data_IF_711773231122
#
_entry.id   IF_711773231122
#
_cell.length_a   1.000
_cell.length_b   1.000
_cell.length_c   1.000
_cell.angle_alpha   90.00
_cell.angle_beta   90.00
_cell.angle_gamma   90.00
#
_symmetry.space_group_name_H-M   'P 1'
#
loop_
_entity.id
_entity.type
_entity.pdbx_description
1 polymer ?
#
# COMPACT_ATOMS: atom_id res chain seq x y z
N UNK A 1 9.57 -12.86 6.52
CA UNK A 1 9.63 -11.91 7.65
C UNK A 1 9.51 -10.63 7.19
N UNK A 2 8.88 -9.75 7.89
CA UNK A 2 9.07 -8.89 7.42
C UNK A 2 10.17 -7.78 8.90
N UNK A 3 10.71 -7.00 8.28
CA UNK A 3 12.42 -6.58 8.54
C UNK A 3 12.20 -6.54 10.25
N UNK A 4 13.51 -6.25 11.33
CA UNK A 4 12.58 -6.40 12.19
C UNK A 4 12.32 -4.88 12.93
N UNK A 5 11.67 -4.72 14.01
CA UNK A 5 11.43 -3.16 13.84
C UNK A 5 12.93 -2.16 14.56
N UNK A 6 12.38 -1.09 14.03
CA UNK A 6 14.04 -0.09 13.92
C UNK A 6 14.69 -0.22 13.31
N UNK A 7 14.31 -1.39 12.01
CA UNK A 7 15.31 -1.49 10.63
C UNK A 7 14.75 0.32 10.28
N UNK A 8 16.22 0.84 9.28
CA UNK A 8 15.57 1.84 8.66
C UNK A 8 14.81 1.83 7.19
N UNK A 9 14.41 0.55 7.04
CA UNK A 9 13.17 0.32 6.22
C UNK A 9 11.93 0.78 6.81
N UNK A 10 11.83 0.41 7.95
CA UNK A 10 10.44 1.08 8.93
C UNK A 10 9.84 2.66 8.91
N UNK A 11 11.36 3.22 9.04
CA UNK A 11 11.31 4.66 9.23
C UNK A 11 10.31 5.58 7.87
N UNK A 12 10.42 5.13 6.94
CA UNK A 12 9.34 5.60 6.10
C UNK A 12 7.88 5.60 6.43
N UNK A 13 7.64 3.99 7.04
CA UNK A 13 6.17 4.05 7.77
C UNK A 13 5.57 4.63 9.09
N UNK A 14 6.82 5.00 10.11
CA UNK A 14 6.77 5.22 10.95
C UNK A 14 6.31 6.82 11.30
N UNK A 15 7.15 7.66 10.02
CA UNK A 15 6.93 9.08 10.04
C UNK A 15 5.73 9.64 9.61
N UNK A 16 5.15 10.82 10.12
CA UNK A 16 3.81 11.51 10.02
C UNK A 16 4.08 11.68 8.54
N UNK A 17 2.70 11.29 7.94
CA UNK A 17 3.07 12.18 5.99
C UNK A 17 4.05 10.89 5.18
N UNK A 18 4.17 9.88 5.61
CA UNK A 18 5.15 8.61 5.44
C UNK A 18 4.48 8.00 4.13
N UNK A 19 3.07 8.21 4.17
CA UNK A 19 2.61 7.16 3.22
C UNK A 19 2.93 7.44 1.50
N UNK A 20 2.44 6.60 0.79
CA UNK A 20 3.03 6.43 -0.60
C UNK A 20 2.27 8.22 -1.00
N UNK A 21 2.65 8.82 -1.51
CA UNK A 21 2.31 10.28 -1.98
C UNK A 21 2.49 11.64 -0.59
N UNK A 22 3.09 10.82 0.58
CA UNK A 22 3.74 12.33 1.38
C UNK A 22 2.63 12.43 2.56
N UNK A 23 1.28 11.65 2.63
CA UNK A 23 0.08 11.60 3.54
C UNK A 23 -1.11 12.34 2.67
N UNK A 24 -0.77 12.41 1.07
CA UNK A 24 -1.47 13.23 0.44
C UNK A 24 -3.11 12.67 0.49
N UNK A 25 -3.06 11.32 0.59
CA UNK A 25 -4.39 10.90 0.59
C UNK A 25 -5.22 11.03 2.08
N UNK A 26 -4.90 11.36 3.14
CA UNK A 26 -5.44 11.86 4.41
C UNK A 26 -5.64 13.48 4.35
N UNK A 27 -4.73 13.70 4.00
CA UNK A 27 -4.56 15.73 3.14
C UNK A 27 -5.85 16.15 2.67
N UNK A 28 -6.12 15.42 1.44
CA UNK A 28 -6.83 15.47 0.07
C UNK A 28 -8.56 15.76 1.32
N UNK A 29 -8.57 14.71 2.44
CA UNK A 29 -9.80 14.43 2.78
C UNK A 29 -9.99 15.74 3.75
N UNK A 30 -9.00 16.29 4.36
CA UNK A 30 -8.76 16.90 5.42
C UNK A 30 -9.36 18.46 4.71
N UNK A 31 -8.51 19.08 3.43
CA UNK A 31 -9.10 20.02 3.02
C UNK A 31 -9.96 20.13 1.81
N UNK A 32 -10.53 18.84 1.92
CA UNK A 32 -12.39 19.16 1.59
C UNK A 32 -13.06 19.29 2.61
N UNK A 33 -13.25 19.15 4.00
CA UNK A 33 -13.79 19.52 5.40
C UNK A 33 -14.22 20.93 5.23
N UNK A 34 -15.68 21.17 5.46
CA UNK A 34 -16.17 22.50 5.41
C UNK A 34 -15.31 23.36 6.98
N UNK A 35 -14.81 22.96 7.81
CA UNK A 35 -14.21 24.11 8.52
C UNK A 35 -13.32 23.20 9.30
N UNK A 36 -12.16 23.84 9.54
CA UNK A 36 -11.09 23.23 10.95
C UNK A 36 -11.79 22.31 11.75
N UNK A 37 -12.58 22.62 12.17
CA UNK A 37 -13.38 21.97 13.84
C UNK A 37 -13.84 20.39 12.91
N UNK A 38 -14.54 20.32 11.90
CA UNK A 38 -14.69 19.14 11.12
C UNK A 38 -13.77 18.31 10.78
N UNK A 39 -12.76 18.42 10.02
CA UNK A 39 -11.15 18.13 9.86
C UNK A 39 -10.47 17.47 10.88
N UNK A 40 -10.68 18.22 11.88
CA UNK A 40 -9.83 17.53 13.40
C UNK A 40 -10.79 16.56 13.62
N UNK A 41 -12.34 16.93 13.72
CA UNK A 41 -12.93 15.75 14.24
C UNK A 41 -13.27 14.29 13.20
N UNK A 42 -13.68 15.04 12.31
CA UNK A 42 -13.49 13.49 11.00
C UNK A 42 -11.76 12.55 10.85
N UNK A 43 -10.76 13.55 11.22
CA UNK A 43 -9.16 13.03 11.53
C UNK A 43 -9.61 12.11 12.84
N UNK A 44 -10.25 12.35 13.63
CA UNK A 44 -10.25 12.39 14.99
C UNK A 44 -10.83 10.56 14.75
N UNK A 45 -11.77 10.70 14.41
CA UNK A 45 -12.94 9.47 14.56
C UNK A 45 -12.13 8.50 13.59
N UNK A 46 -11.82 8.83 12.51
CA UNK A 46 -11.09 7.87 11.50
C UNK A 46 -10.17 7.11 12.06
N UNK A 47 -8.97 7.81 13.02
CA UNK A 47 -8.23 7.43 13.85
C UNK A 47 -8.71 6.66 14.74
N UNK A 48 -9.81 6.70 15.18
CA UNK A 48 -10.49 6.07 16.35
C UNK A 48 -10.84 4.68 15.69
N UNK A 49 -11.69 5.05 14.90
CA UNK A 49 -12.58 3.42 14.01
C UNK A 49 -11.29 2.92 13.20
N UNK A 50 -10.26 3.20 12.90
CA UNK A 50 -9.25 3.10 12.04
C UNK A 50 -8.42 1.85 13.28
N UNK A 51 -8.19 2.42 13.96
CA UNK A 51 -6.92 1.83 15.36
C UNK A 51 -7.51 1.08 16.40
N UNK A 52 -8.77 1.42 16.92
CA UNK A 52 -9.27 0.55 17.82
C UNK A 52 -10.53 -0.18 17.46
N UNK A 53 -11.38 0.15 16.88
CA UNK A 53 -12.59 -0.62 16.42
C UNK A 53 -12.31 -1.21 15.06
N UNK A 54 -11.56 -0.96 13.88
CA UNK A 54 -11.45 -2.17 12.70
C UNK A 54 -10.30 -3.24 13.26
N UNK A 55 -9.50 -3.47 13.94
CA UNK A 55 -8.67 -4.14 14.05
C UNK A 55 -9.18 -5.53 15.02
N UNK A 56 -10.33 -5.43 15.81
CA UNK A 56 -10.94 -6.67 16.54
C UNK A 56 -11.45 -8.07 15.38
N UNK A 57 -12.22 -7.33 14.46
CA UNK A 57 -12.77 -8.74 13.33
C UNK A 57 -11.56 -9.42 13.10
N UNK A 58 -10.29 -8.64 12.57
CA UNK A 58 -9.10 -9.46 12.31
C UNK A 58 -8.61 -9.82 13.09
N UNK A 59 -8.38 -9.82 14.49
CA UNK A 59 -7.91 -10.59 15.71
C UNK A 59 -8.73 -11.55 16.23
N UNK A 60 -9.81 -11.57 15.79
CA UNK A 60 -10.86 -12.67 16.28
C UNK A 60 -11.05 -13.33 15.47
N UNK A 61 -10.79 -13.48 13.85
CA UNK A 61 -10.58 -14.54 12.96
C UNK A 61 -9.09 -15.17 12.59
N UNK A 62 -8.26 -14.44 13.49
CA UNK A 62 -6.90 -14.67 13.02
C UNK A 62 -6.84 -15.89 14.25
N UNK A 63 -7.42 -15.86 15.62
CA UNK A 63 -7.75 -16.47 16.93
C UNK A 63 -8.03 -17.34 16.54
N UNK A 64 -9.25 -17.53 16.00
CA UNK A 64 -10.31 -18.60 15.43
C UNK A 64 -9.20 -19.59 14.61
N UNK A 65 -8.57 -19.16 13.69
CA UNK A 65 -8.19 -19.55 12.62
C UNK A 65 -6.69 -20.51 13.22
N UNK A 66 -5.76 -20.24 14.37
CA UNK A 66 -4.79 -20.79 15.02
C UNK A 66 -5.96 -22.31 15.47
N UNK A 67 -6.46 -22.02 15.92
CA UNK A 67 -7.79 -22.91 16.63
C UNK A 67 -8.07 -24.08 15.74
N UNK A 68 -8.52 -23.68 14.44
CA UNK A 68 -9.20 -24.89 13.76
C UNK A 68 -8.23 -24.98 12.62
N UNK A 69 -7.28 -24.27 12.60
CA UNK A 69 -5.60 -24.92 11.40
C UNK A 69 -4.46 -24.43 11.68
N UNK A 70 -4.32 -25.23 12.67
CA UNK A 70 -3.02 -24.91 13.87
C UNK A 70 -1.84 -24.74 13.05
N UNK A 71 -1.40 -25.77 11.83
CA UNK A 71 -0.97 -25.74 11.22
C UNK A 71 -1.21 -25.41 9.67
N UNK A 72 0.31 -24.88 9.10
CA UNK A 72 -0.46 -24.12 7.64
C UNK A 72 -0.60 -25.89 7.14
N UNK A 73 -0.01 -27.28 7.01
CA UNK A 73 -0.17 -28.05 6.77
C UNK A 73 -1.67 -28.63 6.75
N UNK A 74 -2.42 -28.18 7.58
CA UNK A 74 -3.81 -28.47 8.20
C UNK A 74 -4.72 -27.94 7.03
N UNK A 75 -4.42 -26.68 6.76
CA UNK A 75 -5.23 -25.94 5.22
C UNK A 75 -4.53 -26.85 4.16
N UNK A 76 -3.71 -27.21 3.80
CA UNK A 76 -3.11 -28.06 2.67
C UNK A 76 -4.31 -29.27 2.68
N UNK A 77 -4.33 -29.93 3.61
CA UNK A 77 -5.30 -31.08 4.03
C UNK A 77 -6.60 -31.03 3.86
N UNK A 78 -6.83 -29.33 4.37
CA UNK A 78 -8.69 -29.15 3.83
C UNK A 78 -8.68 -28.87 2.93
N UNK A 79 -7.85 -28.31 2.20
CA UNK A 79 -7.80 -27.55 0.95
C UNK A 79 -6.29 -28.32 -0.61
N UNK A 80 -6.61 -30.01 -1.04
CA UNK A 80 -5.73 -29.88 -1.46
C UNK A 80 -5.12 -29.68 -3.09
N UNK A 81 -6.38 -28.83 -3.65
CA UNK A 81 -6.09 -28.07 -4.50
C UNK A 81 -5.18 -26.87 -4.84
N UNK A 82 -4.69 -26.58 -3.78
CA UNK A 82 -4.01 -24.95 -3.35
C UNK A 82 -2.56 -25.77 -3.48
N UNK A 83 -2.27 -24.69 -4.92
CA UNK A 83 -0.35 -25.22 -4.93
C UNK A 83 0.57 -25.15 -3.58
N UNK A 84 1.18 -25.41 -3.26
CA UNK A 84 2.46 -25.44 -2.18
C UNK A 84 3.03 -23.95 -2.12
N UNK A 85 3.27 -23.16 -3.62
CA UNK A 85 3.76 -21.95 -4.05
C UNK A 85 3.02 -20.81 -2.96
N UNK A 86 1.25 -21.21 -2.86
CA UNK A 86 0.69 -20.44 -2.13
C UNK A 86 0.73 -20.68 -0.54
N UNK A 87 0.74 -21.71 -0.42
CA UNK A 87 0.65 -22.13 1.12
C UNK A 87 1.34 -21.00 1.85
N UNK A 88 1.03 -20.34 2.60
CA UNK A 88 1.28 -19.43 3.76
C UNK A 88 0.55 -18.47 4.58
N UNK A 89 0.52 -17.93 5.36
CA UNK A 89 -0.56 -17.29 6.33
C UNK A 89 -1.03 -16.74 6.19
N UNK A 90 -0.94 -16.26 4.65
CA UNK A 90 -1.89 -15.28 3.86
C UNK A 90 -2.61 -16.04 3.51
N UNK A 91 -3.45 -17.62 3.70
CA UNK A 91 -4.33 -18.18 3.13
C UNK A 91 -5.18 -18.45 3.92
N UNK A 92 -5.09 -18.66 5.53
CA UNK A 92 -5.62 -18.88 6.98
C UNK A 92 -6.91 -17.71 6.67
N UNK A 93 -7.07 -16.72 6.47
CA UNK A 93 -8.20 -15.86 6.26
C UNK A 93 -9.50 -16.47 5.39
N UNK A 94 -8.66 -16.69 3.93
CA UNK A 94 -9.63 -17.05 2.87
C UNK A 94 -10.12 -18.39 3.04
N UNK A 95 -9.60 -19.32 4.06
CA UNK A 95 -9.89 -21.11 4.45
C UNK A 95 -10.72 -20.62 5.72
N UNK A 96 -10.62 -19.62 6.44
CA UNK A 96 -11.77 -19.52 7.53
C UNK A 96 -13.38 -18.82 6.30
N UNK A 97 -12.73 -17.96 5.65
CA UNK A 97 -13.84 -17.54 4.92
C UNK A 97 -15.32 -18.77 4.02
N UNK A 98 -14.51 -19.92 4.20
CA UNK A 98 -15.12 -21.33 3.19
C UNK A 98 -15.74 -21.64 4.22
N UNK A 99 -15.42 -21.95 5.97
CA UNK A 99 -16.69 -22.20 6.76
C UNK A 99 -17.90 -21.29 6.58
N UNK A 100 -18.12 -20.38 6.56
CA UNK A 100 -19.21 -19.44 6.74
C UNK A 100 -20.57 -20.08 5.55
N UNK A 101 -21.83 -20.26 6.18
CA UNK A 101 -22.78 -20.22 4.95
C UNK A 101 -22.82 -19.19 3.88
N UNK A 102 -23.49 -19.92 2.82
CA UNK A 102 -23.16 -19.23 1.51
C UNK A 102 -24.06 -17.86 1.43
N UNK A 103 -25.00 -17.44 2.03
CA UNK A 103 -25.19 -16.43 2.36
C UNK A 103 -24.14 -15.10 2.77
N UNK A 104 -23.45 -15.51 3.76
CA UNK A 104 -22.82 -14.34 4.87
C UNK A 104 -21.70 -15.04 3.79
N UNK A 105 -21.12 -15.76 2.91
CA UNK A 105 -19.95 -16.08 2.61
C UNK A 105 -19.76 -14.65 1.08
N UNK A 106 -20.73 -14.69 0.34
CA UNK A 106 -21.43 -13.97 -0.76
C UNK A 106 -21.15 -12.23 0.06
N UNK A 107 -21.97 -11.85 1.00
CA UNK A 107 -21.98 -10.53 1.71
C UNK A 107 -20.74 -10.14 2.00
N UNK A 108 -19.46 -11.02 2.75
CA UNK A 108 -18.28 -10.91 3.25
C UNK A 108 -17.11 -10.82 1.98
N UNK A 109 -17.53 -11.59 1.23
CA UNK A 109 -16.71 -11.77 -0.34
C UNK A 109 -17.11 -9.98 -1.56
N UNK A 110 -18.56 -9.59 -1.28
CA UNK A 110 -18.83 -8.75 -1.85
C UNK A 110 -18.24 -7.55 -1.02
N UNK A 111 -18.41 -7.56 0.30
CA UNK A 111 -17.83 -6.22 1.38
C UNK A 111 -15.81 -6.16 0.84
N UNK A 112 -15.27 -7.06 0.50
CA UNK A 112 -13.78 -6.81 0.44
C UNK A 112 -13.80 -6.56 -0.98
N UNK A 113 -14.62 -7.22 -1.99
CA UNK A 113 -14.35 -6.58 -3.19
C UNK A 113 -14.72 -5.34 -3.42
N UNK A 114 -15.59 -4.78 -2.61
CA UNK A 114 -16.14 -3.00 -2.50
C UNK A 114 -14.67 -2.37 -1.73
N UNK A 115 -13.96 -3.03 -1.21
CA UNK A 115 -12.97 -2.37 -0.08
C UNK A 115 -11.87 -2.09 -1.32
N UNK A 116 -12.05 -3.51 -1.76
CA UNK A 116 -10.38 -2.84 -3.32
C UNK A 116 -10.93 -2.28 -4.01
N UNK A 117 -12.25 -2.27 -4.38
CA UNK A 117 -12.44 -1.58 -5.63
C UNK A 117 -12.37 0.29 -5.03
N UNK A 118 -12.89 0.19 -4.26
CA UNK A 118 -12.78 2.15 -3.10
C UNK A 118 -11.14 1.92 -2.97
N UNK A 119 -10.27 1.11 -2.36
CA UNK A 119 -9.24 1.47 -2.71
C UNK A 119 -8.26 2.42 -3.49
N UNK A 120 -8.44 1.25 -4.94
CA UNK A 120 -7.93 1.46 -6.18
C UNK A 120 -8.26 2.32 -6.90
N UNK A 121 -9.48 2.79 -7.04
CA UNK A 121 -10.09 3.66 -7.08
C UNK A 121 -9.57 5.19 -6.83
N UNK A 122 -9.23 5.20 -5.51
CA UNK A 122 -8.69 6.25 -4.45
C UNK A 122 -7.03 6.98 -5.37
N UNK A 123 -6.17 5.36 -5.35
CA UNK A 123 -5.08 6.02 -5.18
C UNK A 123 -5.12 5.66 -6.68
N UNK A 124 -5.71 5.63 -7.32
CA UNK A 124 -5.28 5.55 -8.85
C UNK A 124 -5.69 6.77 -9.69
N UNK A 125 -6.51 7.66 -8.84
CA UNK A 125 -7.39 8.94 -9.31
C UNK A 125 -6.29 9.98 -8.57
N UNK A 126 -5.77 9.62 -7.46
CA UNK A 126 -4.34 10.21 -6.62
C UNK A 126 -3.18 10.82 -7.71
N UNK A 127 -2.68 9.70 -7.86
CA UNK A 127 -1.63 9.00 -8.87
C UNK A 127 -1.80 9.92 -9.90
N UNK A 128 -2.92 9.66 -10.89
CA UNK A 128 -3.28 10.43 -11.74
C UNK A 128 -3.38 11.92 -11.88
N UNK A 129 -4.31 12.55 -10.49
CA UNK A 129 -3.95 13.55 -10.44
C UNK A 129 -2.09 14.38 -10.70
N UNK A 130 -1.19 13.48 -9.72
CA UNK A 130 -0.32 13.95 -9.70
C UNK A 130 0.95 14.29 -10.86
N UNK A 131 0.78 12.72 -11.83
CA UNK A 131 1.08 13.03 -13.27
C UNK A 131 0.31 13.96 -13.84
N UNK A 132 -0.90 14.45 -13.68
CA UNK A 132 -1.53 15.45 -14.87
C UNK A 132 -0.72 16.72 -14.13
N UNK A 133 -1.36 17.10 -13.36
CA UNK A 133 -1.05 18.16 -12.50
C UNK A 133 0.67 18.90 -11.96
N UNK A 134 1.48 17.96 -11.59
CA UNK A 134 2.94 17.96 -11.37
C UNK A 134 3.71 17.91 -12.46
N UNK A 135 3.23 17.03 -13.13
CA UNK A 135 3.99 16.62 -14.31
C UNK A 135 3.90 17.13 -15.58
N UNK A 136 2.27 16.50 -15.74
CA UNK A 136 2.24 16.77 -17.76
C UNK A 136 1.84 18.46 -17.74
N UNK A 137 0.73 19.20 -16.97
CA UNK A 137 0.66 20.19 -17.03
C UNK A 137 1.97 21.36 -16.27
N UNK A 138 2.45 21.01 -15.35
CA UNK A 138 3.75 21.75 -15.02
C UNK A 138 4.63 21.69 -16.16
N UNK A 139 5.09 20.85 -16.79
CA UNK A 139 6.34 20.07 -17.63
C UNK A 139 6.34 20.54 -18.81
N UNK A 140 4.92 19.53 -19.15
CA UNK A 140 4.97 19.63 -20.86
C UNK A 140 3.87 20.41 -21.80
N UNK A 141 2.61 20.85 -20.83
CA UNK A 141 1.68 21.87 -21.70
C UNK A 141 1.26 22.39 -20.73
N UNK A 142 1.71 23.62 -20.08
CA UNK A 142 1.42 24.55 -19.11
C UNK A 142 0.01 25.43 -19.76
N UNK A 143 -0.20 25.63 -21.00
CA UNK A 143 -1.18 26.21 -21.32
C UNK A 143 -2.66 25.38 -21.85
N UNK A 144 -2.35 24.31 -21.30
CA UNK A 144 -3.56 23.03 -21.40
C UNK A 144 -5.28 23.46 -21.03
N UNK A 145 -6.31 22.87 -21.59
CA UNK A 145 -7.24 23.39 -21.21
C UNK A 145 -7.87 21.87 -20.38
N UNK A 146 -9.28 22.77 -19.43
CA UNK A 146 -9.37 21.54 -18.81
C UNK A 146 -10.03 20.39 -19.20
N UNK A 147 -10.23 20.38 -20.37
CA UNK A 147 -10.86 19.18 -21.28
C UNK A 147 -9.48 18.16 -21.56
N UNK A 148 -8.50 18.91 -21.73
CA UNK A 148 -7.12 18.30 -22.07
C UNK A 148 -6.37 17.54 -20.54
N UNK A 149 -6.71 18.14 -19.67
CA UNK A 149 -6.20 17.84 -18.06
C UNK A 149 -6.86 16.92 -17.93
N UNK A 150 -8.32 16.61 -18.04
CA UNK A 150 -8.96 15.43 -17.78
C UNK A 150 -9.12 14.39 -18.77
N UNK A 151 -8.66 14.42 -20.38
CA UNK A 151 -8.61 13.53 -21.10
C UNK A 151 -6.84 12.95 -20.17
N UNK A 152 -6.08 13.83 -20.18
CA UNK A 152 -4.87 13.01 -20.00
C UNK A 152 -4.45 12.66 -18.43
N UNK A 153 -5.35 12.82 -17.39
CA UNK A 153 -6.01 11.89 -15.88
C UNK A 153 -6.39 11.02 -16.20
N UNK A 154 -7.35 10.93 -17.24
CA UNK A 154 -8.08 9.36 -18.17
C UNK A 154 -7.04 8.28 -18.38
N UNK A 155 -6.01 8.93 -19.12
CA UNK A 155 -4.59 8.00 -20.15
C UNK A 155 -4.25 7.91 -18.91
N UNK A 156 -3.55 8.29 -18.02
CA UNK A 156 -3.09 8.25 -17.03
C UNK A 156 -3.40 7.21 -15.90
N UNK A 157 -4.76 7.30 -15.93
CA UNK A 157 -5.45 6.15 -14.97
C UNK A 157 -4.92 5.03 -15.48
N UNK A 158 -5.49 4.84 -17.13
CA UNK A 158 -5.32 3.68 -18.14
C UNK A 158 -3.72 2.84 -17.84
N UNK A 159 -2.90 3.55 -18.13
CA UNK A 159 -1.64 3.47 -18.38
C UNK A 159 -1.27 2.95 -16.57
N UNK A 160 -1.67 3.58 -15.73
CA UNK A 160 -0.83 3.30 -14.28
C UNK A 160 -1.82 1.45 -14.05
N UNK A 161 -2.94 1.66 -14.44
CA UNK A 161 -3.56 0.49 -13.85
C UNK A 161 -2.81 -0.96 -14.71
N UNK A 162 -2.79 -0.33 -16.21
CA UNK A 162 -2.08 -1.17 -17.18
C UNK A 162 -1.01 -2.03 -16.18
N UNK A 163 -0.53 -1.14 -15.75
CA UNK A 163 1.60 -0.76 -15.64
C UNK A 163 1.28 -1.86 -14.33
N UNK A 164 0.24 -1.88 -13.31
CA UNK A 164 0.31 -2.05 -12.06
C UNK A 164 -0.33 -3.12 -12.38
N UNK A 165 -1.26 -4.01 -13.13
CA UNK A 165 -1.54 -5.35 -13.77
C UNK A 165 -0.16 -6.09 -13.80
N UNK A 166 0.22 -5.90 -14.84
CA UNK A 166 1.10 -5.90 -14.92
C UNK A 166 2.74 -6.50 -14.54
N UNK A 167 3.16 -5.65 -13.29
CA UNK A 167 3.29 -6.09 -11.81
C UNK A 167 2.76 -6.90 -10.93
N UNK A 168 1.68 -6.87 -10.74
CA UNK A 168 0.69 -7.81 -10.02
C UNK A 168 0.93 -8.96 -10.99
N UNK A 169 1.22 -9.53 -12.22
CA UNK A 169 1.76 -11.05 -12.38
C UNK A 169 2.62 -11.38 -12.25
N UNK A 170 3.39 -10.54 -11.83
CA UNK A 170 5.16 -10.87 -11.41
C UNK A 170 4.85 -11.24 -10.00
N UNK A 171 4.21 -11.07 -9.21
CA UNK A 171 4.71 -11.20 -7.71
C UNK A 171 3.74 -12.38 -7.52
N UNK A 172 3.86 -13.39 -6.67
CA UNK A 172 4.05 -14.05 -5.99
C UNK A 172 3.14 -14.04 -4.79
N UNK A 173 3.22 -12.86 -3.77
CA UNK A 173 2.75 -13.14 -2.50
C UNK A 173 2.50 -11.39 -1.94
N UNK A 174 1.42 -11.03 -1.28
CA UNK A 174 1.20 -9.73 -0.76
C UNK A 174 2.69 -9.81 -0.02
N UNK A 175 3.65 -10.44 0.61
CA UNK A 175 4.66 -9.86 1.32
C UNK A 175 5.51 -9.31 0.28
N UNK A 176 5.85 -10.18 -0.77
CA UNK A 176 6.73 -9.64 -1.74
C UNK A 176 6.29 -8.08 -2.25
N UNK A 177 5.08 -8.04 -2.51
CA UNK A 177 4.81 -6.69 -3.09
C UNK A 177 4.82 -5.14 -1.68
N UNK A 178 4.69 -5.91 -0.48
CA UNK A 178 4.93 -5.04 0.35
C UNK A 178 5.99 -4.75 0.77
N UNK A 179 7.44 -5.98 0.89
CA UNK A 179 8.96 -5.38 0.93
C UNK A 179 9.21 -4.94 -0.08
N UNK A 180 9.21 -4.72 -1.52
CA UNK A 180 9.05 -4.34 -2.78
C UNK A 180 8.87 -2.40 -1.87
N UNK A 181 7.69 -1.91 -1.29
CA UNK A 181 7.12 -0.85 -0.67
C UNK A 181 8.43 -0.58 -0.13
N UNK A 182 8.84 -1.27 0.82
CA UNK A 182 9.20 -1.14 2.19
C UNK A 182 10.79 -0.72 1.70
N UNK A 183 10.93 -1.34 0.75
CA UNK A 183 12.65 -1.34 0.20
C UNK A 183 12.65 0.21 -0.72
N UNK A 184 11.54 0.68 -1.38
CA UNK A 184 12.02 2.11 -1.89
C UNK A 184 11.62 2.72 -1.14
N UNK A 185 10.71 2.77 0.30
CA UNK A 185 10.69 3.82 0.94
C UNK A 185 12.24 3.76 2.38
N UNK A 186 13.12 3.00 1.85
CA UNK A 186 13.89 2.70 2.75
C UNK A 186 15.07 3.71 2.83
N UNK A 187 15.27 4.43 1.20
CA UNK A 187 16.14 5.65 1.15
C UNK A 187 15.78 7.06 1.58
N UNK A 188 14.09 6.64 1.38
CA UNK A 188 13.45 8.03 1.84
C UNK A 188 13.46 8.70 3.25
N UNK A 189 13.13 7.10 3.83
CA UNK A 189 12.33 7.32 5.46
C UNK A 189 13.37 8.42 6.35
N UNK A 190 14.84 7.99 6.55
CA UNK A 190 15.64 9.07 7.07
C UNK A 190 15.95 10.61 6.68
N UNK A 191 15.74 10.92 5.19
CA UNK A 191 15.46 12.35 4.62
C UNK A 191 14.26 12.83 5.36
N UNK A 192 13.05 12.14 5.26
CA UNK A 192 12.23 12.94 5.81
C UNK A 192 11.91 13.16 7.29
N UNK A 193 12.47 12.37 7.74
CA UNK A 193 13.21 12.49 9.72
C UNK A 193 13.44 14.20 9.49
N UNK A 194 14.89 13.59 9.06
CA UNK A 194 16.24 15.04 8.31
C UNK A 194 15.92 15.99 8.13
N UNK A 195 14.78 15.99 7.46
CA UNK A 195 14.05 17.75 7.10
C UNK A 195 13.74 18.65 8.06
N UNK A 196 13.30 17.80 8.69
CA UNK A 196 12.61 18.57 10.14
C UNK A 196 13.83 19.09 11.07
N UNK A 197 15.13 18.79 11.11
CA UNK A 197 16.23 19.19 11.85
C UNK A 197 16.96 19.69 11.07
N UNK A 198 17.32 19.54 9.66
CA UNK A 198 18.49 19.89 8.57
C UNK A 198 17.94 20.80 7.30
N UNK A 199 18.28 22.27 7.49
CA UNK A 199 17.68 22.86 6.68
C UNK A 199 18.25 22.64 5.44
N UNK A 200 19.51 22.06 5.22
CA UNK A 200 19.73 21.45 3.52
C UNK A 200 19.04 20.40 3.01
N UNK A 201 18.19 19.84 3.35
CA UNK A 201 17.15 18.85 2.90
C UNK A 201 16.42 19.33 2.07
N UNK A 202 16.58 19.15 0.87
CA UNK A 202 15.27 19.51 0.32
C UNK A 202 15.00 18.48 -0.87
N UNK A 203 14.02 18.91 -2.56
CA UNK A 203 13.21 18.04 -3.27
C UNK A 203 14.15 17.14 -4.20
N UNK A 204 15.58 17.84 -3.90
CA UNK A 204 16.53 16.99 -4.70
C UNK A 204 17.36 16.32 -3.88
N UNK A 205 17.40 16.26 -3.13
CA UNK A 205 17.86 15.39 -1.66
C UNK A 205 17.13 14.08 -1.46
N UNK A 206 15.58 14.35 -1.75
CA UNK A 206 14.66 12.80 -1.63
C UNK A 206 14.62 12.50 -2.44
N UNK A 207 14.64 12.82 -4.01
CA UNK A 207 14.58 12.17 -5.23
C UNK A 207 16.05 11.51 -5.65
N UNK A 208 17.54 11.88 -5.08
CA UNK A 208 18.63 11.25 -5.19
C UNK A 208 18.54 10.58 -4.17
N UNK A 209 17.99 10.51 -3.01
CA UNK A 209 17.81 9.56 -1.84
C UNK A 209 17.00 8.22 -2.53
N UNK A 210 15.98 7.93 -3.54
CA UNK A 210 14.82 7.74 -3.63
C UNK A 210 15.66 6.94 -4.69
N UNK A 211 16.57 7.30 -5.82
CA UNK A 211 16.89 6.38 -6.82
C UNK A 211 18.20 5.96 -6.03
N UNK A 212 18.70 6.63 -5.60
CA UNK A 212 20.06 5.93 -5.10
C UNK A 212 19.93 4.71 -4.34
N UNK A 213 18.32 4.24 -3.48
CA UNK A 213 17.80 3.35 -2.55
C UNK A 213 17.77 2.08 -4.13
N UNK A 214 16.83 2.98 -4.61
CA UNK A 214 16.75 1.34 -5.71
C UNK A 214 17.86 1.14 -6.59
N UNK A 215 19.26 1.57 -6.92
CA UNK A 215 19.96 1.57 -7.43
C UNK A 215 20.59 0.31 -6.62
N UNK A 216 20.55 0.83 -5.64
CA UNK A 216 21.71 -0.30 -4.12
C UNK A 216 20.97 -1.46 -4.16
N UNK A 217 19.70 -1.22 -3.82
CA UNK A 217 18.98 -2.50 -4.22
C UNK A 217 19.08 -3.72 -5.20
N UNK A 218 18.68 -2.83 -6.37
CA UNK A 218 19.14 -3.74 -7.71
C UNK A 218 20.40 -4.46 -7.88
N UNK A 219 21.37 -3.35 -6.92
CA UNK A 219 22.92 -4.03 -6.94
C UNK A 219 23.11 -5.42 -5.97
N UNK A 220 22.01 -4.95 -4.86
CA UNK A 220 22.73 -6.45 -3.55
C UNK A 220 21.18 -7.61 -4.21
N UNK A 221 19.96 -7.26 -5.18
CA UNK A 221 19.90 -8.00 -5.71
C UNK A 221 20.72 -8.81 -6.19
N UNK A 222 21.33 -8.20 -7.40
CA UNK A 222 22.08 -8.88 -8.46
C UNK A 222 22.80 -9.91 -8.06
N UNK A 223 23.59 -9.17 -7.04
CA UNK A 223 24.54 -9.51 -6.31
C UNK A 223 24.56 -10.82 -5.43
N UNK A 224 23.53 -10.80 -4.45
CA UNK A 224 23.29 -11.93 -3.61
C UNK A 224 21.69 -12.51 -3.39
N UNK A 225 21.44 -13.24 -4.76
CA UNK A 225 20.27 -13.82 -5.53
C UNK A 225 19.57 -14.72 -4.25
N UNK A 226 20.49 -15.53 -3.14
CA UNK A 226 19.97 -16.54 -3.02
C UNK A 226 19.47 -16.25 -1.01
N UNK A 227 19.89 -15.16 -1.06
CA UNK A 227 19.84 -14.22 0.66
C UNK A 227 18.42 -13.73 0.90
N UNK A 228 17.40 -13.32 -0.31
CA UNK A 228 16.10 -13.00 -0.41
C UNK A 228 15.15 -14.08 -0.86
N UNK A 229 15.15 -15.44 -0.59
CA UNK A 229 14.92 -16.45 -0.63
C UNK A 229 14.10 -17.16 0.80
N UNK A 230 13.72 -15.80 2.02
CA UNK A 230 12.99 -16.14 2.72
C UNK A 230 12.26 -15.27 2.75
#
# INVERSE_FOLDING_TARGET
>A
YPPPPGSVQWWSTYYPGSEPGGGGYIAQRMFSAKNERNAIAATFLFNFSHYALRPWPWIIIALSSLVIFPEVGDIQNAFPGLSEDKLGDDVAYPAMLTLLPSGLLGIVSASLIAAFMSTMSTQLNLGASYLVNDFYHRFLRQDASQKELVFAGRVFTVVSITIGAGLGLTLQSAGQAFNLLLLVGAGTGAIYILRWFWWRINATTEIIAMISSVIILSLIHISEPTRLSW
#
